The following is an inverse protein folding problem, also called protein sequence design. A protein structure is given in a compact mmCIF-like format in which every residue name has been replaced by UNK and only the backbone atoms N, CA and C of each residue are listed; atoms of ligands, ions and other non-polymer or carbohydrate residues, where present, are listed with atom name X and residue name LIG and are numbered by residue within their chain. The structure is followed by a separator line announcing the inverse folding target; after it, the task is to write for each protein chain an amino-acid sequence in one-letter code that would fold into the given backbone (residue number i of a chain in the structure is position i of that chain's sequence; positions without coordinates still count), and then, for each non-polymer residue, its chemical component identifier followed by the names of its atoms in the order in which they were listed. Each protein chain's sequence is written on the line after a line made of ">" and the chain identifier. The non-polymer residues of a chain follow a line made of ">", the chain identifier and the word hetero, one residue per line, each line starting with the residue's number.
data_IF_568552304593
#
_entry.id   IF_568552304593
#
_cell.length_a   1.000
_cell.length_b   1.000
_cell.length_c   1.000
_cell.angle_alpha   90.00
_cell.angle_beta   90.00
_cell.angle_gamma   90.00
#
_symmetry.space_group_name_H-M   'P 1'
#
loop_
_entity.id
_entity.type
_entity.pdbx_description
1 polymer ?
#
# COMPACT_ATOMS: atom_id res chain seq x y z
N UNK A 1 -0.95 14.08 4.20
CA UNK A 1 -0.14 14.69 4.41
C UNK A 1 -0.14 13.29 6.35
N UNK A 2 1.44 12.96 6.63
CA UNK A 2 1.06 11.97 7.34
C UNK A 2 2.45 12.27 8.29
N UNK A 3 1.57 12.36 9.50
CA UNK A 3 2.78 12.94 10.93
C UNK A 3 2.43 11.85 11.97
N UNK A 4 3.47 11.75 12.38
CA UNK A 4 3.60 10.75 13.85
C UNK A 4 3.22 11.40 15.13
N UNK A 5 2.59 10.73 15.53
CA UNK A 5 1.69 11.60 16.71
C UNK A 5 2.15 10.03 18.14
N UNK A 6 1.75 10.60 19.23
CA UNK A 6 1.83 9.57 20.54
C UNK A 6 0.60 9.64 20.88
N UNK A 7 0.04 8.62 21.37
CA UNK A 7 -1.28 7.86 22.19
C UNK A 7 -0.99 7.11 23.45
N UNK A 8 -1.15 7.59 24.48
CA UNK A 8 -0.88 7.07 25.21
C UNK A 8 0.35 6.28 25.79
N UNK A 9 1.69 6.72 25.38
CA UNK A 9 2.75 6.48 25.08
C UNK A 9 3.55 5.57 24.21
N UNK A 10 2.23 5.22 23.41
CA UNK A 10 2.77 4.75 22.14
C UNK A 10 2.44 5.56 20.70
N UNK A 11 3.67 5.05 19.49
CA UNK A 11 3.91 5.68 18.07
C UNK A 11 2.63 5.36 17.35
N UNK A 12 1.98 6.38 17.17
CA UNK A 12 0.72 6.18 16.08
C UNK A 12 0.98 7.41 14.97
N UNK A 13 0.36 7.12 13.78
CA UNK A 13 0.22 7.62 12.66
C UNK A 13 -0.72 8.54 12.44
N UNK A 14 -0.93 10.14 11.95
CA UNK A 14 -1.78 10.76 11.97
C UNK A 14 -1.53 10.46 10.58
N UNK A 15 -2.60 10.17 9.55
CA UNK A 15 -2.66 10.58 8.14
C UNK A 15 -4.27 11.53 7.62
N UNK A 16 -3.89 12.59 6.90
CA UNK A 16 -4.52 13.43 6.65
C UNK A 16 -4.86 13.58 4.64
N UNK A 17 -6.31 13.25 4.83
CA UNK A 17 -6.58 13.33 3.02
C UNK A 17 -6.78 14.62 2.29
N UNK A 18 -5.66 15.20 1.75
CA UNK A 18 -6.07 16.42 0.67
C UNK A 18 -7.27 16.48 -0.44
N UNK A 19 -7.41 17.42 -0.96
CA UNK A 19 -7.96 17.33 -2.03
C UNK A 19 -7.64 17.13 -3.43
N UNK A 20 -6.37 16.80 -3.13
CA UNK A 20 -5.01 17.12 -4.72
C UNK A 20 -5.62 15.87 -5.85
N UNK A 21 -6.36 16.53 -6.82
CA UNK A 21 -6.36 15.89 -8.58
C UNK A 21 -4.95 15.48 -8.88
N UNK A 22 -4.95 14.42 -9.01
CA UNK A 22 -3.68 14.07 -10.14
C UNK A 22 -4.08 13.65 -11.54
N UNK A 23 -5.59 13.95 -11.79
CA UNK A 23 -6.67 13.82 -12.40
C UNK A 23 -5.68 13.92 -13.90
N UNK A 24 -4.70 14.89 -14.52
CA UNK A 24 -4.48 14.99 -16.08
C UNK A 24 -3.36 13.46 -16.12
N UNK A 25 -2.59 13.57 -15.28
CA UNK A 25 -1.48 12.52 -15.42
C UNK A 25 -1.96 11.10 -15.86
N UNK A 26 -2.77 11.14 -14.99
CA UNK A 26 -3.77 9.66 -14.66
C UNK A 26 -4.88 9.49 -15.91
N UNK A 27 -5.40 10.21 -16.53
CA UNK A 27 -6.01 10.44 -17.95
C UNK A 27 -5.23 9.34 -18.96
N UNK A 28 -3.77 10.32 -19.25
CA UNK A 28 -2.91 9.81 -19.79
C UNK A 28 -2.13 8.19 -19.68
N UNK A 29 -2.29 8.50 -18.57
CA UNK A 29 -1.84 6.58 -18.38
C UNK A 29 -2.82 5.63 -18.65
N UNK A 30 -4.11 6.16 -17.96
CA UNK A 30 -5.44 5.26 -18.51
C UNK A 30 -5.72 5.15 -19.99
N UNK A 31 -5.30 5.84 -20.84
CA UNK A 31 -5.09 6.24 -22.84
C UNK A 31 -4.48 5.38 -22.93
N UNK A 32 -3.35 5.19 -22.54
CA UNK A 32 -2.25 4.38 -23.22
C UNK A 32 -2.43 2.58 -22.58
N UNK A 33 -2.87 2.52 -21.26
CA UNK A 33 -3.09 1.22 -20.90
C UNK A 33 -4.38 0.45 -21.84
N UNK A 34 -5.24 1.48 -22.20
CA UNK A 34 -6.30 0.91 -22.92
C UNK A 34 -6.26 0.75 -24.63
N UNK A 35 -5.05 1.61 -24.66
CA UNK A 35 -4.46 1.72 -26.35
C UNK A 35 -4.07 -0.04 -26.55
N UNK A 36 -3.24 -0.53 -25.59
CA UNK A 36 -2.33 -1.46 -25.62
C UNK A 36 -2.84 -2.36 -25.03
N UNK A 37 -4.23 -2.79 -24.36
CA UNK A 37 -4.50 -3.58 -23.55
C UNK A 37 -4.10 -4.05 -22.34
N UNK A 38 -3.59 -3.22 -21.64
CA UNK A 38 -2.64 -3.32 -20.39
C UNK A 38 -3.66 -3.09 -18.84
N UNK A 39 -4.61 -3.75 -19.07
CA UNK A 39 -5.45 -3.77 -17.49
C UNK A 39 -4.68 -3.45 -16.34
N UNK A 40 -4.12 -4.62 -16.01
CA UNK A 40 -3.43 -4.20 -15.17
C UNK A 40 -2.23 -2.91 -14.56
N UNK A 41 -2.26 -2.19 -15.71
CA UNK A 41 -1.47 -0.93 -15.42
C UNK A 41 -2.57 0.12 -15.62
N UNK A 42 -3.72 -0.60 -15.60
CA UNK A 42 -4.49 1.23 -15.12
C UNK A 42 -4.75 1.42 -14.12
N UNK A 43 -4.68 2.76 -14.22
CA UNK A 43 -4.72 3.42 -12.54
C UNK A 43 -6.03 3.37 -12.24
N UNK A 44 -6.07 2.71 -11.12
CA UNK A 44 -7.46 2.82 -9.75
C UNK A 44 -7.53 4.71 -9.87
N UNK A 45 -9.01 4.93 -9.92
CA UNK A 45 -9.47 6.05 -9.21
C UNK A 45 -8.91 6.64 -8.12
N UNK A 46 -8.32 7.95 -7.88
CA UNK A 46 -8.04 8.37 -7.17
C UNK A 46 -8.53 9.53 -6.70
N UNK A 47 -9.28 9.46 -5.55
CA UNK A 47 -10.16 10.39 -4.67
C UNK A 47 -9.38 10.98 -3.60
N UNK A 48 -9.88 12.16 -3.24
CA UNK A 48 -9.35 13.30 -1.86
C UNK A 48 -10.10 13.29 -0.89
N UNK A 49 -9.94 13.49 0.13
CA UNK A 49 -10.73 13.81 1.51
C UNK A 49 -11.41 12.81 1.93
N UNK A 50 -12.79 12.88 2.58
CA UNK A 50 -13.24 11.59 2.83
C UNK A 50 -13.60 10.10 2.34
N UNK A 51 -13.66 10.22 1.14
CA UNK A 51 -13.68 9.26 0.40
C UNK A 51 -12.28 8.58 0.14
N UNK A 52 -11.24 8.66 0.11
CA UNK A 52 -9.61 8.33 -0.31
C UNK A 52 -9.69 7.56 1.71
N UNK A 53 -10.22 8.27 2.60
CA UNK A 53 -10.34 8.03 3.83
C UNK A 53 -10.45 6.36 4.11
N UNK A 54 -12.54 6.85 3.62
CA UNK A 54 -13.33 5.38 3.37
C UNK A 54 -12.49 4.51 2.89
N UNK A 55 -12.13 4.57 1.44
CA UNK A 55 -11.39 3.14 0.61
C UNK A 55 -10.47 3.17 1.62
N UNK A 56 -9.20 3.64 2.34
CA UNK A 56 -8.34 3.14 2.91
C UNK A 56 -8.48 2.13 4.48
N UNK A 57 -9.92 3.02 5.00
CA UNK A 57 -10.34 2.34 6.23
C UNK A 57 -11.05 0.93 5.83
N UNK A 58 -11.58 0.95 4.63
CA UNK A 58 -11.99 -0.58 3.98
C UNK A 58 -11.39 -1.46 3.76
N UNK A 59 -10.40 -0.74 3.20
CA UNK A 59 -9.08 -2.26 2.60
C UNK A 59 -8.28 -2.61 3.62
N UNK A 60 -7.76 -1.53 4.81
CA UNK A 60 -7.05 -1.40 5.50
C UNK A 60 -8.14 -2.79 6.56
N UNK A 61 -9.74 -2.90 6.86
CA UNK A 61 -10.53 -3.99 7.69
C UNK A 61 -10.06 -5.22 7.21
N UNK A 62 -10.40 -4.96 5.19
CA UNK A 62 -10.46 -6.22 4.51
C UNK A 62 -9.03 -7.19 4.51
N UNK A 63 -8.27 -6.48 4.48
CA UNK A 63 -6.81 -6.67 4.82
C UNK A 63 -6.66 -7.76 5.89
N UNK A 64 -6.35 -6.90 6.73
CA UNK A 64 -6.69 -7.24 8.81
C UNK A 64 -7.57 -8.67 8.33
N UNK A 65 -8.36 -8.56 7.78
CA UNK A 65 -9.44 -10.11 7.80
C UNK A 65 -8.94 -11.11 7.23
N UNK A 66 -8.18 -10.60 6.02
CA UNK A 66 -7.15 -11.77 5.63
C UNK A 66 -6.61 -12.30 5.87
N UNK A 67 -5.93 -11.87 7.04
CA UNK A 67 -4.73 -11.62 7.95
C UNK A 67 -3.25 -11.53 7.49
N UNK A 68 -3.47 -10.08 6.83
CA UNK A 68 -2.41 -9.31 6.25
C UNK A 68 -2.40 -8.32 7.08
N UNK A 69 -0.55 -8.11 7.54
CA UNK A 69 0.34 -7.51 8.62
C UNK A 69 -0.33 -6.12 7.86
N UNK A 70 -1.25 -5.12 8.61
CA UNK A 70 -1.31 -4.17 8.44
C UNK A 70 -1.96 -3.16 9.61
N UNK A 71 -1.52 -1.72 9.71
CA UNK A 71 -1.77 -0.77 10.73
C UNK A 71 -3.03 -0.75 11.01
N UNK A 72 -3.09 -1.20 12.15
CA UNK A 72 -4.83 -1.26 12.89
C UNK A 72 -5.24 0.00 12.78
N UNK A 73 -6.59 0.57 12.27
CA UNK A 73 -7.14 1.71 12.29
C UNK A 73 -7.84 2.35 13.99
N UNK A 74 -7.10 3.26 14.87
CA UNK A 74 -7.74 3.41 15.96
C UNK A 74 -8.08 4.70 16.06
N UNK A 75 -8.43 5.26 15.02
CA UNK A 75 -9.11 6.73 15.23
C UNK A 75 -9.14 7.13 13.76
N UNK A 76 -10.77 7.86 13.41
CA UNK A 76 -10.78 8.62 12.80
C UNK A 76 -11.87 9.53 12.37
N UNK A 77 -11.47 11.17 11.60
CA UNK A 77 -12.01 12.16 11.64
C UNK A 77 -12.42 12.69 10.29
N UNK A 78 -12.64 13.82 9.85
CA UNK A 78 -13.04 14.34 8.61
C UNK A 78 -11.86 14.22 8.24
N UNK A 79 -11.77 13.72 7.21
CA UNK A 79 -10.66 13.42 5.88
C UNK A 79 -9.05 13.28 6.62
N UNK A 80 -9.58 12.27 7.70
CA UNK A 80 -8.79 11.87 8.51
C UNK A 80 -8.16 10.35 9.21
N UNK A 81 -7.35 9.97 9.44
CA UNK A 81 -7.23 8.56 10.16
C UNK A 81 -6.16 8.59 11.13
N UNK A 82 -6.40 7.59 12.03
CA UNK A 82 -5.26 7.77 13.29
C UNK A 82 -4.68 6.13 12.96
N UNK A 83 -3.80 5.76 12.71
CA UNK A 83 -3.22 4.20 12.20
C UNK A 83 -2.04 3.96 13.39
N UNK A 84 -2.07 3.10 14.02
CA UNK A 84 -1.06 2.23 14.98
C UNK A 84 -0.01 2.06 14.09
N UNK A 85 1.39 2.52 14.72
CA UNK A 85 2.51 1.84 14.54
C UNK A 85 2.57 0.54 13.82
N UNK A 86 3.28 0.62 12.38
CA UNK A 86 3.61 -0.78 12.01
C UNK A 86 5.02 -0.85 11.20
N UNK A 87 5.81 -0.52 12.16
CA UNK A 87 7.48 -0.74 12.03
C UNK A 87 7.89 0.17 10.97
N UNK A 88 9.06 0.09 10.87
CA UNK A 88 10.16 1.19 10.05
C UNK A 88 9.93 1.01 8.35
N UNK A 89 9.92 2.47 7.81
CA UNK A 89 9.87 2.18 6.52
C UNK A 89 11.10 1.34 6.19
N UNK A 90 10.49 0.27 5.09
CA UNK A 90 10.54 -0.83 4.16
C UNK A 90 12.22 -0.23 3.39
N UNK A 91 11.98 0.72 2.82
CA UNK A 91 12.91 1.23 2.38
C UNK A 91 14.05 1.75 2.86
N UNK A 92 14.05 2.48 4.02
CA UNK A 92 14.81 2.58 5.30
C UNK A 92 15.72 1.46 5.75
N UNK A 93 15.22 0.39 5.59
CA UNK A 93 15.64 -1.02 6.33
C UNK A 93 16.49 -1.40 4.81
N UNK A 94 16.30 -1.08 3.79
CA UNK A 94 16.74 -1.70 2.66
C UNK A 94 18.16 -1.04 2.58
N UNK A 95 17.97 0.27 2.57
CA UNK A 95 19.28 1.05 2.57
C UNK A 95 20.01 0.93 3.81
N UNK A 96 19.81 0.89 4.97
CA UNK A 96 20.85 0.19 5.93
C UNK A 96 21.32 -1.08 5.96
N UNK A 97 20.79 -2.07 5.37
CA UNK A 97 21.29 -3.74 5.53
C UNK A 97 22.39 -3.53 4.38
N UNK A 98 23.01 -4.79 4.68
CA UNK A 98 24.25 -5.22 3.57
C UNK A 98 23.62 -5.76 2.87
N UNK A 99 23.98 -6.60 2.16
CA UNK A 99 23.53 -7.29 0.91
C UNK A 99 22.61 -8.25 0.92
N UNK A 100 23.60 -9.27 1.91
CA UNK A 100 22.73 -10.38 2.47
C UNK A 100 21.24 -9.87 3.45
N UNK A 101 21.61 -9.08 3.83
CA UNK A 101 20.31 -8.35 4.67
C UNK A 101 19.14 -8.18 3.57
N UNK A 102 19.67 -7.28 2.63
CA UNK A 102 18.73 -6.70 1.47
C UNK A 102 17.89 -8.36 0.70
N UNK A 103 18.78 -9.14 0.65
CA UNK A 103 18.21 -10.45 0.23
C UNK A 103 17.04 -10.99 1.19
N UNK A 104 17.29 -11.03 2.20
CA UNK A 104 16.00 -11.69 3.28
C UNK A 104 15.35 -10.82 3.46
N UNK A 105 15.38 -9.47 3.79
CA UNK A 105 14.17 -8.28 3.22
C UNK A 105 13.06 -8.50 1.92
N UNK A 106 13.82 -8.40 0.95
CA UNK A 106 13.14 -8.87 -0.33
C UNK A 106 12.37 -10.26 -0.38
N UNK A 107 13.01 -11.49 0.07
CA UNK A 107 12.38 -12.38 -0.03
C UNK A 107 11.61 -12.66 1.18
N UNK A 108 11.39 -11.94 2.19
CA UNK A 108 10.30 -12.30 3.40
C UNK A 108 8.98 -10.81 2.89
N UNK A 109 9.39 -10.18 2.19
CA UNK A 109 8.40 -9.22 1.11
C UNK A 109 7.85 -9.99 0.34
N UNK A 110 8.73 -10.72 -0.73
CA UNK A 110 7.69 -11.29 -1.91
C UNK A 110 7.30 -13.08 -1.10
N UNK A 111 7.37 -13.73 -0.02
CA UNK A 111 6.60 -14.03 1.05
C UNK A 111 5.37 -13.86 1.35
N UNK A 112 5.66 -12.33 1.73
CA UNK A 112 4.56 -11.78 2.83
C UNK A 112 3.31 -11.71 1.12
N UNK A 113 3.62 -11.37 0.16
CA UNK A 113 2.68 -10.42 -0.67
C UNK A 113 1.93 -12.32 -1.44
N UNK A 114 3.20 -13.28 -1.55
CA UNK A 114 2.56 -14.77 -2.29
C UNK A 114 1.46 -15.27 -0.76
N UNK A 115 1.86 -15.03 -0.11
CA UNK A 115 0.72 -15.73 1.35
C UNK A 115 -0.56 -14.67 1.68
N UNK A 116 -0.54 -13.48 1.49
CA UNK A 116 -1.53 -12.74 1.02
C UNK A 116 -2.17 -13.06 -0.24
N UNK A 117 -1.93 -13.25 -1.30
CA UNK A 117 -2.43 -13.56 -2.82
C UNK A 117 -3.29 -15.11 -2.72
N UNK A 118 -2.49 -15.51 -1.77
CA UNK A 118 -3.15 -17.35 -2.16
C UNK A 118 -4.51 -16.94 -0.85
N UNK A 119 -5.02 -16.28 -0.08
CA UNK A 119 -5.33 -15.60 0.95
C UNK A 119 -6.77 -14.64 -0.23
N UNK A 120 -6.54 -14.31 -1.55
CA UNK A 120 -7.12 -13.74 -2.37
C UNK A 120 -7.34 -12.14 -1.96
N UNK A 121 -6.16 -11.49 -0.95
CA UNK A 121 -5.74 -10.46 -1.12
C UNK A 121 -5.54 -9.86 -1.91
N UNK A 122 -5.00 -8.23 -2.08
CA UNK A 122 -4.33 -7.36 -3.06
C UNK A 122 -4.02 -6.64 -2.58
N UNK A 123 -2.70 -5.57 -2.93
CA UNK A 123 -2.44 -4.40 -2.73
C UNK A 123 -2.76 -3.14 -3.70
N UNK A 124 -2.64 -3.71 -4.58
CA UNK A 124 -2.18 -2.36 -5.81
C UNK A 124 -0.79 -1.50 -6.22
N UNK A 125 -0.60 -1.27 -5.34
CA UNK A 125 1.00 -0.61 -4.69
C UNK A 125 1.80 -0.76 -3.86
N UNK A 126 2.09 -2.09 -4.20
CA UNK A 126 3.37 -2.95 -3.09
C UNK A 126 5.01 -2.51 -3.18
N UNK A 127 5.32 -1.09 -3.43
CA UNK A 127 5.95 -0.53 -4.08
C UNK A 127 7.05 -0.53 -2.50
N UNK A 128 8.41 -0.68 -2.26
CA UNK A 128 9.31 -0.67 -0.93
C UNK A 128 9.27 0.27 0.27
N UNK A 129 8.30 1.57 -0.30
CA UNK A 129 7.97 2.98 0.16
C UNK A 129 6.95 2.56 0.96
N UNK A 130 5.98 1.72 0.26
CA UNK A 130 4.55 1.11 0.85
C UNK A 130 4.25 -0.22 1.67
N UNK A 131 6.01 -0.24 2.15
CA UNK A 131 6.27 -1.43 3.08
C UNK A 131 6.66 -1.23 4.22
N UNK A 132 6.08 -1.98 5.28
CA UNK A 132 7.50 -1.56 6.69
C UNK A 132 7.94 -2.99 7.24
N UNK A 133 9.06 -2.64 8.09
CA UNK A 133 9.19 -3.66 8.66
C UNK A 133 9.91 -3.51 10.24
N UNK A 134 8.75 -4.38 10.93
CA UNK A 134 9.11 -4.68 12.36
C UNK A 134 10.39 -5.06 13.45
N UNK A 135 10.82 -6.07 12.20
CA UNK A 135 12.02 -6.81 12.69
C UNK A 135 11.98 -8.42 12.54
N UNK A 136 10.45 -8.43 12.11
CA UNK A 136 9.85 -10.15 12.01
C UNK A 136 9.28 -10.17 10.71
N UNK A 137 8.05 -9.09 10.88
CA UNK A 137 6.89 -9.18 9.36
C UNK A 137 7.35 -8.33 8.80
N UNK A 138 6.72 -8.10 7.84
CA UNK A 138 6.84 -7.10 6.41
C UNK A 138 5.08 -6.96 6.56
N UNK A 139 4.72 -5.69 7.01
CA UNK A 139 3.66 -4.62 6.74
C UNK A 139 3.51 -3.88 5.36
N UNK A 140 2.09 -3.76 5.54
CA UNK A 140 1.47 -2.88 4.55
C UNK A 140 1.19 -1.70 4.46
N UNK A 141 1.31 -0.70 3.75
CA UNK A 141 0.34 1.12 4.05
C UNK A 141 -0.04 1.30 2.83
N UNK A 142 -0.81 2.59 3.02
CA UNK A 142 -1.20 3.26 1.73
C UNK A 142 -2.47 2.37 1.02
N UNK A 143 -3.74 2.45 1.48
CA UNK A 143 -4.59 2.24 0.43
C UNK A 143 -5.48 2.56 0.16
N UNK A 144 -5.41 4.29 0.22
CA UNK A 144 -6.14 4.99 -0.44
C UNK A 144 -7.29 4.75 -2.00
N UNK A 145 -6.55 3.93 -2.62
CA UNK A 145 -6.86 3.45 -4.26
C UNK A 145 -7.60 1.81 -4.26
N UNK A 146 -8.15 1.38 -4.96
CA UNK A 146 -8.96 0.03 -4.79
C UNK A 146 -8.71 0.01 -6.05
N UNK A 147 -7.79 -1.21 -6.67
CA UNK A 147 -7.88 -1.86 -7.84
C UNK A 147 -8.87 -2.42 -8.23
N UNK A 148 -9.76 -3.26 -7.74
CA UNK A 148 -10.64 -4.05 -8.30
C UNK A 148 -11.88 -3.31 -8.59
N UNK A 149 -11.75 -1.96 -8.72
CA UNK A 149 -12.43 -0.92 -9.05
C UNK A 149 -12.26 -0.39 -11.07
N UNK A 150 -11.37 -1.32 -11.18
CA UNK A 150 -10.91 -0.91 -12.72
C UNK A 150 -10.21 -2.06 -13.08
N UNK A 151 -10.23 -3.29 -12.62
CA UNK A 151 -9.42 -4.58 -12.74
C UNK A 151 -10.06 -5.72 -12.07
N UNK A 152 -9.80 -7.07 -12.39
CA UNK A 152 -10.23 -8.03 -12.10
C UNK A 152 -9.04 -8.39 -10.91
N UNK A 153 -9.52 -9.64 -9.78
CA UNK A 153 -8.28 -10.01 -8.67
C UNK A 153 -7.16 -10.38 -9.43
N UNK A 154 -6.97 -11.29 -10.35
CA UNK A 154 -6.24 -11.79 -11.15
C UNK A 154 -5.14 -10.75 -11.55
N UNK A 155 -5.50 -9.64 -12.41
CA UNK A 155 -4.90 -8.44 -12.90
C UNK A 155 -4.46 -7.92 -11.60
N UNK A 156 -5.32 -7.31 -10.87
CA UNK A 156 -4.54 -6.49 -9.35
C UNK A 156 -3.60 -7.21 -9.09
N UNK A 157 -3.35 -8.72 -8.81
CA UNK A 157 -2.19 -9.61 -7.79
C UNK A 157 -1.31 -9.58 -8.72
N UNK A 158 -0.96 -9.33 -10.68
CA UNK A 158 -0.23 -9.43 -11.07
C UNK A 158 0.63 -8.03 -11.41
N UNK A 159 -0.44 -6.95 -10.98
CA UNK A 159 -0.03 -5.57 -10.57
C UNK A 159 0.91 -5.15 -9.25
N UNK A 160 0.80 -6.21 -8.47
CA UNK A 160 1.19 -6.04 -7.47
C UNK A 160 2.22 -6.66 -7.69
N UNK A 161 2.95 -7.73 -8.22
CA UNK A 161 4.12 -8.29 -8.70
C UNK A 161 5.15 -7.55 -9.56
N UNK A 162 4.34 -6.52 -10.45
CA UNK A 162 4.72 -5.98 -11.44
C UNK A 162 5.78 -4.41 -10.38
N UNK A 163 4.81 -4.16 -9.74
CA UNK A 163 4.92 -2.62 -9.14
C UNK A 163 6.09 -2.85 -7.87
N UNK A 164 6.29 -4.60 -6.91
CA UNK A 164 7.09 -4.99 -5.89
C UNK A 164 8.45 -4.79 -7.03
N UNK A 165 8.27 -5.70 -8.02
CA UNK A 165 9.46 -5.55 -8.96
C UNK A 165 10.51 -4.80 -9.52
N UNK A 166 9.10 -3.84 -9.85
CA UNK A 166 9.84 -2.20 -10.24
C UNK A 166 10.49 -1.30 -9.10
N UNK A 167 9.67 -1.33 -8.12
CA UNK A 167 10.11 -0.41 -6.62
C UNK A 167 11.46 -1.50 -6.42
N UNK A 168 11.95 -2.60 -6.29
CA UNK A 168 13.14 -3.11 -5.35
C UNK A 168 14.15 -3.16 -6.52
N UNK A 169 13.94 -3.08 -8.16
CA UNK A 169 15.05 -3.05 -8.90
C UNK A 169 15.66 -1.32 -8.95
N UNK A 170 15.27 -0.35 -8.21
CA UNK A 170 15.95 1.25 -8.41
C UNK A 170 16.29 1.53 -6.93
#
# INVERSE_FOLDING_TARGET
>A
VVEPIVIEGQRAWLKQYGQGSRALALGLLNMVARRFHLDALRPPPHRGGDAARDTEARRLGELQAQGVNVPPVIGSGRAALVLADNGQSFNVCLRQADEAGRDRLVAAALQAIAQAHARGAYFGQPLPRNLTWDGEQVGFIDFEEDPLEVMDLAQAQARDWLMFGYGVAR
#
